data_IF_294615254915
#
_entry.id   IF_294615254915
#
_cell.length_a   1.000
_cell.length_b   1.000
_cell.length_c   1.000
_cell.angle_alpha   90.00
_cell.angle_beta   90.00
_cell.angle_gamma   90.00
#
_symmetry.space_group_name_H-M   'P 1'
#
loop_
_entity.id
_entity.type
_entity.pdbx_description
1 polymer ?
#
# COMPACT_ATOMS: atom_id res chain seq x y z
N UNK A 1 -49.81 46.91 -40.48
CA UNK A 1 -48.79 46.87 -38.89
C UNK A 1 -48.84 45.09 -39.27
N UNK A 2 -48.31 44.36 -39.82
CA UNK A 2 -47.84 43.15 -39.97
C UNK A 2 -47.56 42.49 -38.18
N UNK A 3 -48.71 42.32 -37.38
CA UNK A 3 -48.16 41.74 -35.89
C UNK A 3 -47.63 40.24 -36.60
N UNK A 4 -46.28 39.92 -35.96
CA UNK A 4 -45.82 38.82 -35.95
C UNK A 4 -46.20 38.18 -34.88
N UNK A 5 -47.06 37.13 -34.90
CA UNK A 5 -47.67 36.13 -33.50
C UNK A 5 -46.25 35.88 -33.41
N UNK A 6 -45.95 35.97 -31.91
CA UNK A 6 -44.69 35.11 -31.82
C UNK A 6 -45.01 34.32 -31.18
N UNK A 7 -44.80 32.55 -30.64
CA UNK A 7 -45.53 31.86 -29.64
C UNK A 7 -44.45 31.14 -29.04
N UNK A 8 -44.33 31.44 -27.58
CA UNK A 8 -43.39 31.34 -26.83
C UNK A 8 -43.82 29.56 -26.39
N UNK A 9 -42.52 28.46 -26.36
CA UNK A 9 -43.07 27.62 -25.67
C UNK A 9 -43.43 27.88 -24.13
N UNK A 10 -43.88 26.49 -23.15
CA UNK A 10 -44.32 26.52 -21.98
C UNK A 10 -43.48 26.60 -21.02
N UNK A 11 -42.41 26.23 -22.14
CA UNK A 11 -40.51 25.73 -20.88
C UNK A 11 -39.91 27.22 -21.59
N UNK A 12 -40.27 28.16 -21.71
CA UNK A 12 -39.33 29.82 -21.64
C UNK A 12 -39.33 30.28 -20.65
N UNK A 13 -37.94 30.89 -20.38
CA UNK A 13 -36.56 30.18 -21.07
C UNK A 13 -36.70 28.78 -20.97
N UNK A 14 -35.40 27.78 -21.75
CA UNK A 14 -35.14 26.44 -21.97
C UNK A 14 -33.80 26.68 -21.01
N UNK A 15 -34.24 25.77 -20.13
CA UNK A 15 -32.41 25.65 -19.18
C UNK A 15 -32.01 24.92 -19.47
N UNK A 16 -30.44 24.62 -20.27
CA UNK A 16 -29.71 23.30 -20.09
C UNK A 16 -29.16 23.63 -19.10
N UNK A 17 -28.95 22.15 -18.28
CA UNK A 17 -28.16 22.04 -17.67
C UNK A 17 -27.07 20.72 -17.72
N UNK A 18 -26.07 21.57 -17.05
CA UNK A 18 -24.59 20.66 -17.74
C UNK A 18 -24.72 18.99 -16.26
N UNK A 19 -24.69 18.30 -17.08
CA UNK A 19 -24.25 16.76 -16.10
C UNK A 19 -23.85 16.92 -14.65
N UNK A 20 -24.08 16.60 -13.68
CA UNK A 20 -23.48 16.92 -12.47
C UNK A 20 -22.29 15.35 -12.61
N UNK A 21 -20.98 15.96 -12.29
CA UNK A 21 -19.99 15.36 -12.09
C UNK A 21 -19.84 14.29 -10.90
N UNK A 22 -19.04 13.71 -10.71
CA UNK A 22 -19.00 12.74 -8.95
C UNK A 22 -17.58 13.76 -8.24
N UNK A 23 -17.93 13.41 -6.99
CA UNK A 23 -17.11 14.38 -5.96
C UNK A 23 -16.29 13.34 -5.79
N UNK A 24 -14.96 12.82 -5.38
CA UNK A 24 -13.94 11.47 -4.40
C UNK A 24 -14.27 12.70 -3.17
N UNK A 25 -14.80 12.03 -1.80
CA UNK A 25 -15.17 12.42 -0.43
C UNK A 25 -13.91 11.91 0.12
N UNK A 26 -13.17 10.63 -0.13
CA UNK A 26 -12.42 9.81 0.69
C UNK A 26 -11.13 8.84 0.01
N UNK A 27 -10.34 8.57 0.01
CA UNK A 27 -9.21 7.55 -0.47
C UNK A 27 -8.82 7.17 0.67
N UNK A 28 -8.44 5.91 0.75
CA UNK A 28 -7.89 4.94 2.01
C UNK A 28 -7.37 3.87 1.36
N UNK A 29 -6.20 3.60 2.29
CA UNK A 29 -4.93 2.92 1.30
C UNK A 29 -4.35 1.69 2.85
N UNK A 30 -3.74 0.41 2.19
CA UNK A 30 -3.06 -0.84 2.81
C UNK A 30 -2.03 -0.44 2.11
N UNK A 31 -0.91 -0.73 2.59
CA UNK A 31 0.64 -1.10 1.86
C UNK A 31 0.37 -2.80 1.82
N UNK A 32 1.62 -3.20 1.56
CA UNK A 32 1.60 -4.29 1.01
C UNK A 32 2.38 -5.28 2.68
N UNK A 33 1.49 -6.27 2.47
CA UNK A 33 1.77 -6.96 4.09
C UNK A 33 3.21 -7.05 4.27
N UNK A 34 3.76 -7.67 3.66
CA UNK A 34 5.32 -8.37 3.66
C UNK A 34 6.28 -8.61 2.24
N UNK A 35 7.15 -8.67 2.26
CA UNK A 35 7.99 -8.35 1.00
C UNK A 35 7.62 -9.56 0.15
N UNK A 36 7.84 -8.68 -1.43
CA UNK A 36 7.33 -9.02 -2.67
C UNK A 36 5.80 -9.84 -2.48
N UNK A 37 4.84 -9.23 -1.43
CA UNK A 37 3.40 -9.69 -1.52
C UNK A 37 3.11 -8.46 -2.10
N UNK A 38 1.54 -8.73 -3.00
CA UNK A 38 0.77 -7.87 -4.10
C UNK A 38 -0.76 -8.06 -2.99
N UNK A 39 -0.59 -7.65 -1.98
CA UNK A 39 -1.64 -7.72 -0.94
C UNK A 39 -2.50 -6.07 -0.69
N UNK A 40 -1.92 -5.43 -1.00
CA UNK A 40 -2.21 -3.98 -0.57
C UNK A 40 -3.87 -3.44 -1.22
N UNK A 41 -4.56 -2.82 -0.93
CA UNK A 41 -5.82 -2.40 -1.26
C UNK A 41 -5.83 -1.17 -1.21
N UNK A 42 -6.59 -0.35 -2.05
CA UNK A 42 -7.06 1.34 -2.55
C UNK A 42 -8.72 0.95 -2.45
N UNK A 43 -9.22 1.91 -1.89
CA UNK A 43 -10.40 2.15 -1.42
C UNK A 43 -11.12 3.71 -1.77
N UNK A 44 -12.09 3.96 -2.80
CA UNK A 44 -12.28 4.94 -3.44
C UNK A 44 -13.85 5.49 -3.19
N UNK A 45 -14.11 6.46 -2.02
CA UNK A 45 -15.56 7.10 -1.90
C UNK A 45 -15.40 8.17 -2.60
N UNK A 46 -16.94 8.07 -3.28
CA UNK A 46 -17.21 9.17 -4.44
C UNK A 46 -18.75 9.34 -4.14
N UNK A 47 -19.35 10.88 -3.93
CA UNK A 47 -20.61 11.09 -4.61
C UNK A 47 -21.23 12.29 -5.25
N UNK A 48 -22.53 12.98 -5.38
CA UNK A 48 -22.27 14.15 -6.21
C UNK A 48 -22.56 13.94 -8.00
N UNK A 49 -22.50 12.44 -8.27
CA UNK A 49 -22.82 12.11 -9.81
C UNK A 49 -24.14 11.80 -10.51
N UNK A 50 -24.53 11.49 -11.17
CA UNK A 50 -25.08 11.03 -12.25
C UNK A 50 -25.34 9.47 -12.26
N UNK A 51 -26.20 8.56 -11.56
CA UNK A 51 -26.21 7.13 -11.60
C UNK A 51 -24.88 6.32 -10.82
N UNK A 52 -24.41 5.22 -11.38
CA UNK A 52 -23.70 4.78 -10.87
C UNK A 52 -21.79 5.39 -11.44
N UNK A 53 -20.94 4.71 -10.35
CA UNK A 53 -19.24 5.35 -10.58
C UNK A 53 -18.73 4.49 -11.42
N UNK A 54 -17.63 4.67 -12.27
CA UNK A 54 -16.56 4.14 -12.37
C UNK A 54 -15.34 4.77 -12.10
N UNK A 55 -14.34 3.72 -11.65
CA UNK A 55 -13.12 3.83 -11.05
C UNK A 55 -12.10 3.26 -11.49
N UNK A 56 -10.89 4.20 -11.40
CA UNK A 56 -9.74 4.06 -12.08
C UNK A 56 -8.50 4.47 -11.22
N UNK A 57 -7.54 3.33 -11.17
CA UNK A 57 -6.33 3.08 -10.29
C UNK A 57 -4.76 3.55 -11.12
N UNK A 58 -5.25 3.87 -12.71
CA UNK A 58 -4.31 3.83 -13.43
C UNK A 58 -4.18 5.24 -14.96
N UNK A 59 -4.45 6.16 -14.01
CA UNK A 59 -4.88 7.01 -14.68
C UNK A 59 -5.56 7.34 -15.88
N UNK A 60 -6.90 6.01 -15.91
CA UNK A 60 -8.07 6.21 -16.59
C UNK A 60 -7.98 5.13 -17.91
N UNK A 61 -6.60 4.23 -17.89
CA UNK A 61 -6.44 3.63 -18.96
C UNK A 61 -7.31 2.33 -18.68
N UNK A 62 -7.61 1.87 -17.81
CA UNK A 62 -8.59 0.98 -17.28
C UNK A 62 -9.65 1.62 -16.40
N UNK A 63 -11.02 1.17 -16.01
CA UNK A 63 -12.28 1.54 -15.70
C UNK A 63 -13.07 0.47 -14.81
N UNK A 64 -13.75 0.36 -13.91
CA UNK A 64 -14.63 -0.17 -13.30
C UNK A 64 -15.57 0.03 -12.47
N UNK A 65 -16.47 -0.33 -12.78
CA UNK A 65 -18.23 0.13 -12.31
C UNK A 65 -18.81 -1.22 -11.22
N UNK A 66 -17.77 -2.56 -10.54
CA UNK A 66 -18.26 -3.33 -9.82
C UNK A 66 -17.76 -3.08 -8.63
N UNK A 67 -16.46 -2.21 -8.62
CA UNK A 67 -15.78 -2.04 -6.97
C UNK A 67 -15.19 -0.67 -6.99
N UNK A 68 -15.86 0.07 -5.95
CA UNK A 68 -14.63 0.78 -5.62
C UNK A 68 -13.02 0.76 -4.30
N UNK A 69 -13.39 -0.74 -4.35
CA UNK A 69 -12.09 -1.46 -3.71
C UNK A 69 -11.17 -2.07 -4.81
N UNK A 70 -9.90 -2.13 -4.98
CA UNK A 70 -9.09 -2.10 -5.68
C UNK A 70 -8.38 -3.32 -4.83
N UNK A 71 -7.97 -4.65 -4.72
CA UNK A 71 -6.75 -5.44 -4.08
C UNK A 71 -6.07 -6.02 -4.72
N UNK A 72 -5.06 -6.98 -4.18
CA UNK A 72 -3.73 -7.47 -4.50
C UNK A 72 -3.06 -6.28 -5.34
N UNK A 73 -2.62 -5.13 -4.72
CA UNK A 73 -1.52 -4.11 -5.29
C UNK A 73 -0.21 -4.39 -4.66
N UNK A 74 0.35 -4.62 -5.41
CA UNK A 74 2.00 -3.92 -5.31
C UNK A 74 2.17 -2.79 -4.89
N UNK A 75 3.62 -2.24 -4.13
CA UNK A 75 3.96 -0.90 -4.04
C UNK A 75 4.34 -0.30 -5.39
N UNK A 76 3.94 0.49 -5.94
CA UNK A 76 3.67 1.81 -6.59
C UNK A 76 2.99 3.01 -6.71
N UNK A 77 2.80 3.46 -7.63
CA UNK A 77 2.05 4.94 -7.86
C UNK A 77 0.39 4.46 -8.54
N UNK A 78 -0.62 5.12 -8.18
CA UNK A 78 -1.69 4.83 -8.23
C UNK A 78 -2.30 6.12 -8.79
N UNK A 79 -2.60 6.71 -9.84
CA UNK A 79 -3.46 8.17 -10.10
C UNK A 79 -4.53 7.40 -9.96
N UNK A 80 -5.70 8.09 -9.11
CA UNK A 80 -6.78 8.13 -9.00
C UNK A 80 -7.89 8.53 -9.56
N UNK A 81 -8.81 8.33 -10.45
CA UNK A 81 -10.01 8.53 -11.17
C UNK A 81 -11.37 8.25 -11.19
N UNK A 82 -12.35 8.89 -11.10
CA UNK A 82 -13.69 8.85 -10.99
C UNK A 82 -14.61 9.56 -12.01
N UNK A 83 -15.69 8.67 -12.48
CA UNK A 83 -16.34 8.96 -13.41
C UNK A 83 -18.15 8.22 -13.72
N UNK A 84 -18.95 9.26 -14.23
CA UNK A 84 -19.97 8.54 -14.56
C UNK A 84 -19.68 7.62 -15.05
N UNK A 85 -21.32 6.55 -14.64
CA UNK A 85 -20.77 5.15 -15.43
C UNK A 85 -21.32 5.14 -17.09
N UNK A 86 -21.64 6.22 -17.33
CA UNK A 86 -21.47 6.47 -19.00
C UNK A 86 -20.59 6.89 -19.42
N UNK A 87 -19.52 7.18 -19.04
CA UNK A 87 -17.68 7.97 -19.29
C UNK A 87 -17.75 9.29 -18.98
N UNK A 88 -18.77 9.80 -18.69
CA UNK A 88 -18.66 11.55 -18.94
C UNK A 88 -18.47 12.10 -17.70
N UNK A 89 -18.13 13.41 -17.42
CA UNK A 89 -17.80 14.04 -15.69
C UNK A 89 -16.41 13.51 -15.18
N UNK A 90 -15.48 13.00 -15.56
CA UNK A 90 -14.38 12.35 -15.39
C UNK A 90 -13.42 13.52 -14.31
N UNK A 91 -13.33 13.01 -12.72
CA UNK A 91 -12.31 14.00 -11.85
C UNK A 91 -11.22 12.77 -11.35
N UNK A 92 -10.39 13.75 -11.08
CA UNK A 92 -8.99 13.17 -10.74
C UNK A 92 -8.72 13.35 -9.50
N UNK A 93 -8.60 12.29 -8.84
CA UNK A 93 -8.62 12.33 -7.73
C UNK A 93 -6.98 12.63 -7.22
N UNK A 94 -6.13 12.36 -6.01
CA UNK A 94 -4.85 12.26 -5.49
C UNK A 94 -3.92 10.86 -5.92
N UNK A 95 -2.75 11.06 -6.49
CA UNK A 95 -1.82 10.18 -6.40
C UNK A 95 -1.86 9.51 -5.08
N UNK A 96 -2.20 7.89 -5.22
CA UNK A 96 -1.78 7.35 -3.68
C UNK A 96 -0.38 6.42 -4.43
N UNK A 97 0.35 6.55 -3.17
CA UNK A 97 1.46 5.48 -2.92
C UNK A 97 1.62 4.40 -2.40
N UNK A 98 1.81 3.15 -2.74
CA UNK A 98 1.74 2.13 -1.51
C UNK A 98 3.32 1.59 -1.38
N UNK A 99 3.81 1.26 -0.66
CA UNK A 99 5.37 1.21 -0.02
C UNK A 99 5.05 -0.28 -0.12
N UNK A 100 5.91 -0.83 -1.00
CA UNK A 100 6.90 -2.60 -0.76
C UNK A 100 7.16 -2.82 0.70
N UNK A 101 7.08 -3.50 1.49
CA UNK A 101 8.45 -3.99 2.53
C UNK A 101 9.47 -4.65 1.67
N UNK A 102 10.79 -4.15 2.59
CA UNK A 102 11.69 -4.05 2.17
C UNK A 102 12.36 -5.43 3.01
N UNK A 103 13.22 -6.42 2.58
CA UNK A 103 13.90 -7.58 3.38
C UNK A 103 15.19 -6.62 4.02
N UNK A 104 15.49 -6.89 5.49
CA UNK A 104 17.06 -6.82 6.02
C UNK A 104 17.99 -7.37 5.10
N UNK A 105 19.44 -6.87 5.01
CA UNK A 105 20.71 -7.51 4.55
C UNK A 105 21.08 -7.81 5.61
N UNK A 106 21.92 -8.71 5.91
CA UNK A 106 22.88 -9.09 6.76
C UNK A 106 24.21 -8.52 6.55
N UNK A 107 25.23 -8.06 6.87
CA UNK A 107 26.49 -7.76 5.76
C UNK A 107 27.78 -8.36 6.93
N UNK A 108 27.40 -8.57 7.86
CA UNK A 108 28.57 -9.34 8.35
C UNK A 108 27.58 -10.07 10.26
N UNK A 109 28.87 -11.33 10.42
CA UNK A 109 28.10 -12.07 11.67
C UNK A 109 29.49 -12.10 12.44
N UNK A 110 29.99 -11.37 13.06
CA UNK A 110 31.08 -12.13 13.79
C UNK A 110 31.18 -12.82 15.44
N UNK A 111 31.69 -13.58 15.19
CA UNK A 111 31.72 -14.37 16.54
C UNK A 111 32.90 -14.98 17.41
N UNK A 112 32.68 -15.09 18.59
CA UNK A 112 33.56 -15.48 19.83
C UNK A 112 33.19 -16.53 20.15
N UNK A 113 34.17 -17.59 20.32
CA UNK A 113 34.16 -19.02 20.80
C UNK A 113 34.39 -18.72 22.52
N UNK A 114 33.31 -19.78 23.11
CA UNK A 114 33.51 -20.33 24.60
C UNK A 114 34.72 -20.80 24.88
N UNK A 115 35.55 -19.97 25.71
CA UNK A 115 36.81 -20.24 26.62
C UNK A 115 37.36 -20.97 26.50
N UNK A 116 36.54 -22.20 26.86
CA UNK A 116 36.51 -23.51 27.67
C UNK A 116 35.99 -24.62 27.89
N UNK A 117 36.09 -25.54 27.87
CA UNK A 117 35.00 -26.68 27.79
C UNK A 117 34.19 -26.58 28.54
N UNK A 118 32.71 -26.96 28.14
CA UNK A 118 30.93 -26.89 29.05
C UNK A 118 31.05 -25.39 29.49
N UNK A 119 31.72 -24.12 28.60
CA UNK A 119 31.52 -23.11 29.51
C UNK A 119 30.65 -22.26 28.48
N UNK A 120 30.16 -21.39 28.97
CA UNK A 120 28.40 -20.64 28.16
C UNK A 120 28.93 -19.38 28.04
N UNK A 121 30.14 -18.76 27.53
CA UNK A 121 30.48 -17.64 27.47
C UNK A 121 30.99 -17.00 26.22
N UNK A 122 30.38 -17.58 24.78
CA UNK A 122 30.23 -17.61 23.59
C UNK A 122 29.32 -16.12 22.81
N UNK A 123 30.03 -15.52 22.12
CA UNK A 123 28.94 -14.37 21.46
C UNK A 123 29.14 -14.65 20.38
N UNK A 124 28.03 -14.07 19.62
CA UNK A 124 27.56 -14.01 18.35
C UNK A 124 27.03 -12.24 18.47
N UNK A 125 27.81 -11.76 17.28
CA UNK A 125 27.11 -10.38 16.97
C UNK A 125 26.65 -10.42 15.36
N UNK A 126 25.75 -10.12 14.99
CA UNK A 126 24.59 -9.72 13.71
C UNK A 126 24.42 -8.05 13.32
N UNK A 127 25.47 -8.07 12.30
CA UNK A 127 25.20 -6.63 11.11
C UNK A 127 24.60 -6.92 10.41
N UNK A 128 23.46 -6.26 10.31
CA UNK A 128 22.31 -6.30 8.98
C UNK A 128 22.07 -4.37 9.09
N UNK A 129 21.35 -4.23 7.98
CA UNK A 129 20.77 -3.01 7.52
C UNK A 129 19.40 -3.20 6.49
N UNK A 130 18.90 -2.03 6.84
CA UNK A 130 16.80 -2.22 6.65
C UNK A 130 16.36 -1.20 6.57
N UNK A 131 15.33 -0.91 6.22
CA UNK A 131 14.66 0.49 6.22
C UNK A 131 13.67 0.92 7.68
N UNK A 132 14.16 -0.20 8.61
CA UNK A 132 13.60 0.46 9.82
C UNK A 132 14.12 -0.69 11.02
N UNK A 133 13.60 -0.37 12.25
CA UNK A 133 14.29 -1.25 13.15
C UNK A 133 13.77 -2.27 12.90
N UNK A 134 14.76 -3.42 13.66
CA UNK A 134 14.89 -4.92 13.15
C UNK A 134 14.73 -5.86 14.28
N UNK A 135 14.87 -7.40 14.12
CA UNK A 135 14.75 -8.26 15.01
C UNK A 135 15.88 -9.55 14.41
N UNK A 136 16.57 -9.96 15.22
CA UNK A 136 17.82 -11.10 15.14
C UNK A 136 17.58 -12.65 15.91
N UNK A 137 17.50 -13.31 15.34
CA UNK A 137 17.27 -14.55 15.67
C UNK A 137 18.99 -15.40 15.48
N UNK A 138 19.03 -16.69 16.43
CA UNK A 138 19.85 -17.58 16.00
C UNK A 138 19.61 -19.21 15.91
N UNK A 139 18.45 -19.19 16.09
CA UNK A 139 17.91 -20.83 16.30
C UNK A 139 17.11 -20.70 14.70
N UNK A 140 17.09 -20.21 13.67
CA UNK A 140 16.63 -20.49 12.62
C UNK A 140 15.01 -19.50 12.44
N UNK A 141 14.88 -18.72 13.38
CA UNK A 141 13.21 -17.58 13.09
C UNK A 141 12.78 -18.55 14.33
N UNK A 142 13.20 -18.78 15.55
CA UNK A 142 12.16 -19.54 16.42
C UNK A 142 11.54 -18.91 17.56
N UNK A 143 13.03 -17.64 17.81
CA UNK A 143 12.89 -16.86 18.80
C UNK A 143 13.47 -15.26 18.14
N UNK A 144 13.04 -14.61 18.98
CA UNK A 144 13.10 -13.33 17.78
C UNK A 144 14.02 -12.19 19.11
N UNK A 145 15.10 -11.24 18.61
CA UNK A 145 15.03 -10.66 20.14
C UNK A 145 15.39 -8.92 19.13
N UNK A 146 15.68 -7.53 19.74
CA UNK A 146 15.72 -6.42 19.13
C UNK A 146 16.84 -6.19 19.13
N UNK A 147 18.04 -6.90 19.90
CA UNK A 147 19.71 -6.77 20.07
C UNK A 147 20.31 -7.39 18.89
N UNK A 148 21.17 -7.18 18.62
CA UNK A 148 22.30 -7.82 17.67
C UNK A 148 23.02 -8.34 17.97
N UNK A 149 23.79 -8.88 19.60
CA UNK A 149 24.37 -8.95 19.96
C UNK A 149 23.58 -10.66 21.19
N UNK A 150 24.28 -11.56 21.07
CA UNK A 150 23.81 -12.92 21.37
C UNK A 150 25.17 -13.17 22.61
N UNK A 151 24.57 -13.39 24.13
CA UNK A 151 26.15 -13.69 24.42
C UNK A 151 25.44 -14.93 25.35
N UNK A 152 26.63 -15.87 26.25
CA UNK A 152 26.02 -17.21 27.31
C UNK A 152 25.99 -18.33 26.41
N UNK A 153 26.63 -18.13 25.03
CA UNK A 153 26.12 -18.83 24.23
C UNK A 153 27.16 -20.45 24.28
N UNK A 154 27.15 -21.66 23.91
CA UNK A 154 27.60 -23.19 24.25
C UNK A 154 28.45 -22.87 23.12
N UNK A 155 29.47 -23.82 22.80
CA UNK A 155 29.76 -24.28 21.18
C UNK A 155 28.44 -25.20 20.71
N UNK A 156 28.08 -25.03 19.57
CA UNK A 156 27.07 -25.61 18.85
C UNK A 156 26.83 -24.68 17.44
N UNK A 157 26.25 -25.25 16.48
CA UNK A 157 25.79 -24.91 15.23
C UNK A 157 24.49 -23.39 15.54
N UNK A 158 24.64 -21.80 14.87
CA UNK A 158 23.55 -21.25 14.75
C UNK A 158 23.05 -21.03 13.56
N UNK A 159 21.76 -21.26 13.70
CA UNK A 159 21.00 -20.66 12.08
C UNK A 159 20.35 -19.02 12.14
N UNK A 160 20.79 -18.04 11.50
CA UNK A 160 21.24 -16.96 11.47
C UNK A 160 20.24 -16.49 10.61
N UNK A 161 19.13 -15.50 11.52
CA UNK A 161 18.25 -14.87 10.77
C UNK A 161 17.71 -13.63 11.44
N UNK A 162 17.41 -12.60 9.99
CA UNK A 162 16.62 -11.25 10.68
C UNK A 162 15.62 -11.03 9.94
N UNK A 163 15.08 -10.02 10.86
CA UNK A 163 13.83 -9.86 10.20
C UNK A 163 13.26 -8.23 10.45
N UNK A 164 12.16 -7.55 9.66
CA UNK A 164 11.47 -6.28 10.13
C UNK A 164 11.24 -6.44 11.46
N UNK A 165 11.28 -5.41 12.44
CA UNK A 165 10.09 -5.58 13.64
C UNK A 165 8.99 -5.82 13.89
N UNK A 166 7.80 -5.19 12.47
CA UNK A 166 6.97 -6.01 12.36
C UNK A 166 6.58 -7.39 12.20
N UNK A 167 7.77 -8.02 12.21
CA UNK A 167 7.72 -9.47 11.65
C UNK A 167 7.96 -9.98 10.27
N UNK A 168 7.79 -8.87 9.16
CA UNK A 168 7.51 -8.96 7.54
C UNK A 168 8.79 -9.47 7.36
N UNK A 169 9.58 -10.01 6.31
CA UNK A 169 10.65 -10.10 5.18
C UNK A 169 11.68 -10.77 6.08
N UNK A 170 11.59 -12.15 6.80
CA UNK A 170 12.67 -12.93 7.06
C UNK A 170 13.63 -13.14 5.91
#
# INVERSE_FOLDING_TARGET
INGTCITYSIDNPVILESPNGPSITDMTSTDPSNCGTSDGTITISATSGIGSYEYSIDNGATWTDTSNIFTALSGGSYQIKVRNDNGTCEVVGATIVLTDKVAPTITNVASTNPTDCSVTDGIITITASGSGALQYSIDGGTTWQATDVFVALSAGTYEISVRNIDGSCI
#
